data_IF_989075796273
#
_entry.id   IF_989075796273
#
_cell.length_a   1.000
_cell.length_b   1.000
_cell.length_c   1.000
_cell.angle_alpha   90.00
_cell.angle_beta   90.00
_cell.angle_gamma   90.00
#
_symmetry.space_group_name_H-M   'P 1'
#
loop_
_entity.id
_entity.type
_entity.pdbx_description
1 polymer ?
#
# COMPACT_ATOMS: atom_id res chain seq x y z
N UNK A 1 -24.55 4.02 20.42
CA UNK A 1 -24.42 2.87 19.82
C UNK A 1 -22.72 2.37 20.00
N UNK A 2 -22.65 0.93 20.44
CA UNK A 2 -21.78 0.33 20.04
C UNK A 2 -21.06 0.08 19.25
N UNK A 3 -20.07 0.69 18.38
CA UNK A 3 -19.81 0.28 16.94
C UNK A 3 -18.76 -1.04 17.40
N UNK A 4 -19.22 -2.09 17.18
CA UNK A 4 -18.20 -3.16 17.05
C UNK A 4 -17.15 -3.05 16.47
N UNK A 5 -16.01 -2.74 16.96
CA UNK A 5 -14.80 -3.01 15.57
C UNK A 5 -14.77 -4.02 15.08
N UNK A 6 -14.26 -4.23 13.66
CA UNK A 6 -14.77 -5.27 12.97
C UNK A 6 -13.32 -6.07 13.48
N UNK A 7 -13.83 -6.95 13.39
CA UNK A 7 -12.03 -7.74 13.74
C UNK A 7 -10.85 -7.56 12.83
N UNK A 8 -9.74 -7.56 13.44
CA UNK A 8 -8.07 -7.58 12.65
C UNK A 8 -8.21 -8.06 11.60
N UNK A 9 -8.09 -7.84 10.35
CA UNK A 9 -7.70 -8.92 9.21
C UNK A 9 -6.72 -9.53 9.80
N UNK A 10 -6.92 -10.93 9.03
CA UNK A 10 -5.84 -12.03 9.69
C UNK A 10 -4.45 -11.57 8.91
N UNK A 11 -3.04 -11.70 9.78
CA UNK A 11 -1.64 -11.48 9.36
C UNK A 11 -1.17 -9.81 10.15
N UNK A 12 -2.24 -9.68 10.76
CA UNK A 12 -1.95 -8.67 11.80
C UNK A 12 -1.99 -8.66 13.37
N UNK A 13 -1.67 -10.02 13.42
CA UNK A 13 -1.35 -10.36 15.35
C UNK A 13 0.11 -9.68 15.43
N UNK A 14 0.06 -9.03 16.79
CA UNK A 14 1.38 -9.14 17.00
C UNK A 14 1.56 -7.45 16.74
N UNK A 15 1.17 -6.21 15.98
CA UNK A 15 1.47 -5.19 16.02
C UNK A 15 0.90 -4.76 16.68
N UNK A 16 1.09 -3.07 16.50
CA UNK A 16 0.22 -2.53 17.83
C UNK A 16 -1.25 -2.12 17.24
N UNK A 17 -2.15 -1.46 17.89
CA UNK A 17 -3.37 -1.19 18.11
C UNK A 17 -3.62 -0.55 16.63
N UNK A 18 -2.69 0.61 16.80
CA UNK A 18 -2.64 2.08 15.56
C UNK A 18 -2.93 1.11 14.25
N UNK A 19 -1.74 0.47 14.16
CA UNK A 19 -1.26 -0.73 12.72
C UNK A 19 -2.53 -0.99 12.40
N UNK A 20 -2.92 -1.84 13.19
CA UNK A 20 -4.18 -3.39 13.22
C UNK A 20 -5.56 -2.22 12.76
N UNK A 21 -5.77 -1.12 13.39
CA UNK A 21 -7.00 -0.39 13.23
C UNK A 21 -6.67 0.55 11.92
N UNK A 22 -5.64 1.01 11.30
CA UNK A 22 -5.14 1.03 9.98
C UNK A 22 -5.59 0.23 8.61
N UNK A 23 -4.52 -0.81 8.62
CA UNK A 23 -4.91 -2.05 7.82
C UNK A 23 -6.51 -2.04 7.84
N UNK A 24 -7.24 -2.44 8.94
CA UNK A 24 -8.42 -2.83 9.40
C UNK A 24 -9.66 -1.77 8.22
N UNK A 25 -8.95 -0.13 8.25
CA UNK A 25 -9.95 0.66 6.89
C UNK A 25 -9.47 0.44 5.77
N UNK A 26 -8.46 -0.17 5.16
CA UNK A 26 -8.13 -0.72 3.62
C UNK A 26 -9.59 -1.34 3.55
N UNK A 27 -10.52 -0.46 2.23
CA UNK A 27 -11.38 -1.35 1.61
C UNK A 27 -11.09 -2.61 1.13
N UNK A 28 -10.52 -2.42 0.34
CA UNK A 28 -9.57 -4.05 -0.49
C UNK A 28 -8.65 -4.72 -0.01
N UNK A 29 -8.38 -4.48 1.42
CA UNK A 29 -7.87 -5.03 1.95
C UNK A 29 -7.95 -7.04 1.59
N UNK A 30 -6.99 -7.90 1.15
CA UNK A 30 -6.94 -9.49 1.04
C UNK A 30 -6.07 -9.67 1.59
N UNK A 31 -6.73 -11.06 2.10
CA UNK A 31 -5.67 -11.68 3.25
C UNK A 31 -4.50 -12.47 2.64
N UNK A 32 -3.17 -12.32 2.44
CA UNK A 32 -2.24 -12.79 1.84
C UNK A 32 -1.31 -12.45 0.89
N UNK A 33 -1.55 -11.02 0.88
CA UNK A 33 -0.79 -9.68 0.29
C UNK A 33 0.08 -9.12 0.58
N UNK A 34 0.17 -9.10 1.74
CA UNK A 34 1.49 -8.81 3.02
C UNK A 34 1.61 -10.21 3.29
N UNK A 35 3.11 -10.57 3.74
CA UNK A 35 3.43 -11.64 4.38
C UNK A 35 3.56 -11.65 5.72
N UNK A 36 4.10 -10.51 5.90
CA UNK A 36 4.12 -10.00 7.10
C UNK A 36 4.13 -8.67 7.51
N UNK A 37 3.24 -7.85 8.56
CA UNK A 37 3.65 -6.53 9.01
C UNK A 37 4.40 -6.34 10.22
N UNK A 38 5.49 -5.69 9.70
CA UNK A 38 6.48 -5.65 11.05
C UNK A 38 6.22 -3.85 11.64
N UNK A 39 6.57 -3.36 12.75
CA UNK A 39 6.26 -2.78 13.44
C UNK A 39 7.63 -1.65 13.98
N UNK A 40 8.58 -1.29 13.02
CA UNK A 40 9.99 -0.98 13.07
C UNK A 40 10.54 0.22 12.61
N UNK A 41 10.88 0.77 12.71
CA UNK A 41 12.36 2.24 12.31
C UNK A 41 13.24 1.95 11.87
N UNK A 42 13.97 0.65 11.85
CA UNK A 42 14.92 -0.03 11.03
C UNK A 42 14.97 0.55 9.55
N UNK A 43 13.65 0.84 9.09
CA UNK A 43 14.12 1.35 7.50
C UNK A 43 14.42 2.76 7.53
N UNK A 44 14.61 3.55 7.91
CA UNK A 44 14.73 5.17 8.31
C UNK A 44 13.59 6.06 7.27
N UNK A 45 12.47 5.52 7.14
CA UNK A 45 11.72 5.92 5.95
C UNK A 45 10.19 5.93 7.21
N UNK A 46 9.38 6.28 6.81
CA UNK A 46 7.88 6.18 7.10
C UNK A 46 7.23 5.19 6.97
N UNK A 47 7.51 4.33 5.83
CA UNK A 47 7.12 3.11 5.78
C UNK A 47 7.94 2.26 4.85
N UNK A 48 8.18 0.79 4.39
CA UNK A 48 9.03 0.08 3.48
C UNK A 48 7.72 -1.04 2.80
N UNK A 49 8.48 -1.28 1.82
CA UNK A 49 7.42 -2.53 1.03
C UNK A 49 9.34 -3.92 0.51
N UNK A 50 9.36 -4.64 1.28
CA UNK A 50 10.19 -5.54 0.65
C UNK A 50 9.99 -6.28 -0.01
N UNK A 51 9.82 -6.11 -1.96
CA UNK A 51 9.78 -6.07 -3.08
C UNK A 51 9.71 -7.75 -3.29
N UNK A 52 10.63 -8.77 -2.82
CA UNK A 52 10.42 -9.80 -2.95
C UNK A 52 9.63 -10.65 -2.03
N UNK A 53 9.74 -10.32 -0.80
CA UNK A 53 8.81 -11.34 0.30
C UNK A 53 7.61 -10.74 0.36
N UNK A 54 7.36 -9.57 -0.17
CA UNK A 54 6.02 -8.90 0.19
C UNK A 54 5.79 -8.19 1.98
N UNK A 55 7.31 -8.48 2.65
CA UNK A 55 6.80 -8.05 4.39
C UNK A 55 6.83 -6.53 3.94
N UNK A 56 5.73 -5.79 5.22
CA UNK A 56 5.41 -4.17 5.10
C UNK A 56 6.11 -4.25 6.37
N UNK A 57 6.64 -3.04 6.67
CA UNK A 57 7.56 -2.36 7.39
C UNK A 57 6.74 -0.99 7.77
N UNK A 58 6.18 -0.36 8.61
CA UNK A 58 5.85 0.82 9.16
C UNK A 58 6.55 1.05 10.13
N UNK A 59 7.05 2.06 10.49
CA UNK A 59 7.60 3.25 11.51
C UNK A 59 6.91 3.88 12.25
N UNK A 60 7.07 3.46 13.88
CA UNK A 60 6.59 4.32 14.99
C UNK A 60 6.97 5.71 14.68
N UNK A 61 7.68 6.19 14.12
CA UNK A 61 8.27 7.91 13.62
C UNK A 61 7.15 8.44 13.13
N UNK A 62 6.43 7.93 12.13
CA UNK A 62 5.36 8.54 11.22
C UNK A 62 4.58 9.24 12.02
N UNK A 63 4.03 10.39 11.18
CA UNK A 63 3.20 11.40 12.19
C UNK A 63 1.82 10.79 11.89
N UNK A 64 1.12 10.54 12.56
CA UNK A 64 0.03 9.72 13.37
C UNK A 64 -1.08 10.32 12.40
N UNK A 65 -1.10 11.07 11.95
CA UNK A 65 -2.12 12.10 10.82
C UNK A 65 -2.36 11.32 9.86
N UNK A 66 -0.78 10.83 9.06
CA UNK A 66 -0.82 10.06 7.99
C UNK A 66 -0.43 8.92 8.08
N UNK A 67 -0.37 8.08 8.98
CA UNK A 67 -0.25 6.71 9.30
C UNK A 67 -1.47 5.61 8.11
N UNK A 68 -2.69 5.81 8.12
CA UNK A 68 -3.04 5.48 7.00
C UNK A 68 -2.87 5.57 5.94
N UNK A 69 -2.23 6.36 5.38
CA UNK A 69 -1.74 7.03 3.84
C UNK A 69 -0.92 5.92 3.67
N UNK A 70 0.44 6.00 4.63
CA UNK A 70 1.47 5.50 4.49
C UNK A 70 1.41 4.03 4.51
N UNK A 71 0.19 3.39 5.58
CA UNK A 71 -0.06 1.96 5.76
C UNK A 71 -0.65 1.41 4.25
N UNK A 72 -1.52 2.13 3.87
CA UNK A 72 -2.15 2.14 2.36
C UNK A 72 -0.82 2.03 1.13
N UNK A 73 -0.21 2.82 1.06
CA UNK A 73 0.89 3.08 0.52
C UNK A 73 1.76 1.80 -0.02
N UNK A 74 2.41 1.43 1.37
CA UNK A 74 2.97 0.28 1.63
C UNK A 74 2.14 -1.01 1.15
N UNK A 75 0.97 -0.77 1.20
CA UNK A 75 0.22 -2.02 1.30
C UNK A 75 0.01 -2.57 -0.73
N UNK A 76 -0.02 -1.33 -0.98
CA UNK A 76 -0.14 -1.02 -2.40
C UNK A 76 1.07 -1.33 -3.81
N UNK A 77 2.05 -1.54 -3.04
CA UNK A 77 3.69 -2.27 -3.97
C UNK A 77 3.40 -3.73 -3.42
N UNK A 78 2.93 -3.89 -1.93
CA UNK A 78 2.91 -5.71 -2.19
C UNK A 78 1.50 -6.45 -2.90
N UNK A 79 0.22 -5.44 -2.85
CA UNK A 79 -0.69 -5.50 -4.05
C UNK A 79 -0.34 -5.98 -5.31
N UNK A 80 0.70 -4.99 -5.92
CA UNK A 80 1.30 -4.60 -7.31
C UNK A 80 2.09 -5.67 -7.69
N UNK A 81 2.57 -5.80 -6.71
CA UNK A 81 3.86 -7.14 -7.40
C UNK A 81 2.88 -8.45 -6.48
N UNK A 82 1.95 -8.87 -5.94
CA UNK A 82 1.32 -10.01 -5.76
C UNK A 82 0.53 -10.44 -6.99
N UNK A 83 0.33 -9.40 -7.73
CA UNK A 83 -0.94 -9.48 -8.97
C UNK A 83 -0.16 -9.67 -9.87
N UNK A 84 1.35 -9.36 -10.06
CA UNK A 84 2.04 -9.49 -11.24
C UNK A 84 2.92 -10.65 -10.94
N UNK A 85 3.14 -11.39 -9.78
CA UNK A 85 4.12 -12.54 -8.67
C UNK A 85 5.52 -11.99 -9.09
N UNK A 86 5.58 -11.25 -9.84
CA UNK A 86 7.32 -10.61 -9.55
C UNK A 86 7.34 -8.84 -9.63
N UNK A 87 8.56 -8.48 -9.42
CA UNK A 87 8.45 -7.30 -9.52
C UNK A 87 9.22 -6.23 -11.14
N UNK A 88 9.64 -7.14 -11.48
CA UNK A 88 9.96 -7.25 -12.79
C UNK A 88 8.90 -7.02 -13.78
N UNK A 89 8.03 -8.10 -13.49
CA UNK A 89 6.58 -7.74 -14.15
C UNK A 89 5.46 -6.99 -14.08
N UNK A 90 5.93 -6.14 -12.57
CA UNK A 90 5.19 -5.39 -12.30
C UNK A 90 5.46 -4.17 -12.86
N UNK A 91 6.69 -4.07 -12.62
CA UNK A 91 7.27 -2.52 -13.05
C UNK A 91 7.46 -2.18 -14.85
N UNK A 92 7.08 -3.31 -15.59
CA UNK A 92 6.88 -2.66 -17.24
C UNK A 92 5.92 -2.60 -16.80
N UNK A 93 4.69 -2.90 -16.82
CA UNK A 93 3.10 -2.40 -16.68
C UNK A 93 3.29 -0.47 -16.37
N UNK A 94 3.77 -0.78 -14.98
CA UNK A 94 3.52 0.34 -14.46
C UNK A 94 4.32 1.21 -15.20
N UNK A 95 5.61 1.21 -15.77
CA UNK A 95 6.70 2.32 -16.27
C UNK A 95 5.31 2.64 -17.03
N UNK A 96 4.97 1.97 -18.19
CA UNK A 96 4.14 2.35 -19.23
C UNK A 96 2.62 2.88 -18.69
N UNK A 97 2.16 2.95 -17.40
CA UNK A 97 1.00 3.42 -17.28
C UNK A 97 1.51 4.65 -16.41
N UNK A 98 1.94 4.81 -15.43
CA UNK A 98 2.65 5.64 -14.48
C UNK A 98 3.77 6.76 -14.65
N UNK A 99 4.70 6.14 -15.66
CA UNK A 99 5.73 6.96 -16.24
C UNK A 99 6.91 7.23 -15.43
N UNK A 100 8.14 6.95 -16.14
CA UNK A 100 9.49 7.26 -15.21
C UNK A 100 10.10 5.92 -15.62
N UNK A 101 11.36 6.25 -14.43
CA UNK A 101 11.82 4.63 -13.98
C UNK A 101 11.22 3.75 -13.10
N UNK A 102 11.32 2.85 -12.98
CA UNK A 102 10.72 1.35 -12.12
C UNK A 102 10.44 1.82 -10.86
N UNK A 103 11.36 2.17 -9.93
CA UNK A 103 11.06 2.92 -8.38
C UNK A 103 10.13 4.14 -8.84
N UNK A 104 10.48 5.14 -9.75
CA UNK A 104 9.14 6.23 -9.91
C UNK A 104 7.94 5.47 -10.24
N UNK A 105 7.76 4.33 -11.06
CA UNK A 105 6.51 4.39 -11.72
C UNK A 105 5.91 3.41 -10.43
N UNK A 106 6.71 3.31 -9.40
CA UNK A 106 6.01 2.15 -8.49
C UNK A 106 5.56 3.09 -7.17
N UNK A 107 6.49 3.75 -7.01
CA UNK A 107 5.85 4.90 -6.34
C UNK A 107 4.54 5.81 -6.56
N UNK A 108 4.85 6.16 -7.98
CA UNK A 108 3.52 6.45 -8.37
C UNK A 108 2.31 5.46 -8.30
N UNK A 109 2.70 4.83 -8.57
CA UNK A 109 1.41 3.74 -8.50
C UNK A 109 0.46 3.71 -7.29
N UNK A 110 1.76 3.46 -6.60
CA UNK A 110 1.63 3.11 -4.96
C UNK A 110 0.61 4.07 -4.02
N UNK A 111 0.97 5.60 -4.72
CA UNK A 111 0.13 6.79 -3.80
C UNK A 111 -1.02 6.60 -4.72
N UNK A 112 -1.82 6.51 -6.28
CA UNK A 112 -2.47 6.40 -6.41
C UNK A 112 -3.36 5.73 -5.98
N UNK A 113 -2.65 4.18 -5.62
CA UNK A 113 -3.80 3.07 -5.36
C UNK A 113 -4.41 3.50 -4.07
N UNK A 114 -3.25 3.75 -3.06
CA UNK A 114 -4.01 4.62 -1.78
C UNK A 114 -4.65 5.80 -1.93
N UNK A 115 -5.16 7.09 -2.63
CA UNK A 115 -5.57 7.62 -3.23
C UNK A 115 -6.91 7.32 -2.89
N UNK A 116 -7.06 5.84 -4.05
CA UNK A 116 -8.27 6.01 -4.72
C UNK A 116 -9.17 4.61 -3.67
N UNK A 117 -8.15 4.45 -2.60
CA UNK A 117 -8.75 3.67 -0.98
C UNK A 117 -8.92 4.67 -0.21
N UNK A 118 -8.69 5.95 0.05
CA UNK A 118 -9.08 6.90 0.77
C UNK A 118 -8.03 7.92 1.59
N UNK A 119 -6.72 7.44 0.96
CA UNK A 119 -5.16 8.26 1.56
C UNK A 119 -5.77 9.79 1.20
N UNK A 120 -5.34 10.72 2.29
CA UNK A 120 -5.54 12.11 2.43
C UNK A 120 -4.22 13.07 2.08
N UNK A 121 -2.64 11.97 2.44
CA UNK A 121 -1.51 12.52 2.25
C UNK A 121 -0.95 11.43 1.00
N UNK A 122 -0.20 11.99 0.07
CA UNK A 122 0.97 10.94 -0.49
C UNK A 122 2.12 11.87 -1.08
N UNK A 123 3.29 11.12 -1.03
CA UNK A 123 4.43 11.57 -1.34
C UNK A 123 5.08 11.82 -2.90
N UNK A 124 5.06 11.00 -3.87
CA UNK A 124 5.13 11.39 -4.54
C UNK A 124 4.45 11.53 -5.75
N UNK A 125 3.20 11.62 -5.66
CA UNK A 125 2.06 12.33 -6.78
C UNK A 125 0.67 12.71 -5.81
N UNK A 126 0.20 13.48 -6.51
CA UNK A 126 -1.46 13.77 -6.05
C UNK A 126 -2.33 13.22 -6.43
N UNK A 127 -1.76 12.19 -7.77
CA UNK A 127 -2.54 11.50 -8.25
C UNK A 127 -3.56 12.73 -9.28
N UNK A 128 -3.50 13.34 -9.87
CA UNK A 128 -4.62 14.12 -10.15
C UNK A 128 -4.84 13.34 -11.84
N UNK A 129 -4.24 12.43 -12.15
CA UNK A 129 -4.71 11.68 -13.80
C UNK A 129 -5.68 11.24 -13.57
N UNK A 130 -6.99 11.13 -14.21
CA UNK A 130 -8.22 10.19 -14.55
C UNK A 130 -8.13 9.06 -14.71
N UNK A 131 -7.02 8.97 -15.79
CA UNK A 131 -6.40 7.91 -16.55
C UNK A 131 -5.74 6.83 -15.15
N UNK A 132 -4.54 7.47 -14.59
CA UNK A 132 -4.08 6.87 -13.42
C UNK A 132 -4.93 6.34 -12.63
N UNK A 133 -6.02 6.98 -12.04
CA UNK A 133 -6.83 6.71 -11.15
C UNK A 133 -7.74 5.77 -11.28
N UNK A 134 -8.33 5.59 -12.83
CA UNK A 134 -8.71 3.99 -13.44
C UNK A 134 -7.69 3.02 -13.22
N UNK A 135 -6.60 2.72 -13.97
CA UNK A 135 -5.66 2.19 -13.37
C UNK A 135 -5.12 1.84 -12.29
N UNK A 136 -5.36 2.56 -11.08
CA UNK A 136 -5.22 2.12 -9.94
C UNK A 136 -6.02 1.45 -9.12
N UNK A 137 -7.92 1.70 -9.97
CA UNK A 137 -8.80 0.66 -9.51
C UNK A 137 -8.80 -0.21 -10.27
N UNK A 138 -7.94 -0.58 -10.72
CA UNK A 138 -7.81 -1.67 -11.93
C UNK A 138 -6.76 -2.64 -11.07
N UNK A 139 -5.56 -1.90 -10.20
CA UNK A 139 -4.83 -2.94 -9.59
C UNK A 139 -5.25 -3.02 -8.11
N UNK A 140 -6.45 -2.38 -7.39
CA UNK A 140 -7.01 -2.29 -5.99
C UNK A 140 -7.49 -3.15 -6.72
N UNK A 141 -8.53 -3.80 -7.31
CA UNK A 141 -9.68 -4.92 -7.46
C UNK A 141 -8.84 -6.05 -7.51
N UNK A 142 -7.41 -6.62 -8.10
CA UNK A 142 -6.10 -7.46 -7.62
C UNK A 142 -6.17 -7.90 -8.96
N UNK A 143 -6.28 -6.69 -10.42
CA UNK A 143 -6.12 -7.10 -11.76
C UNK A 143 -4.75 -6.53 -12.33
N UNK A 144 -4.61 -7.18 -13.19
CA UNK A 144 -3.35 -6.67 -13.49
C UNK A 144 -3.61 -5.48 -14.53
N UNK A 145 -2.72 -4.77 -14.97
CA UNK A 145 -3.07 -3.45 -16.06
C UNK A 145 -2.58 -4.03 -17.50
#
# INVERSE_FOLDING_TARGET
MRTTSAPAPAGVSGVPSALRYAVGRIPAYRPGVVSDWVWSDRSGHYGATNLATREVTISPRGPAGILYSVVVHEYSHALAIGVYGSSAGADVALMRTFGGSAGTARERAADCMAIVQGATWANYTSCGSSAWRAAARVLVSGRRL
#
